data_IF_307165224557
#
_entry.id   IF_307165224557
#
_cell.length_a   1.000
_cell.length_b   1.000
_cell.length_c   1.000
_cell.angle_alpha   90.00
_cell.angle_beta   90.00
_cell.angle_gamma   90.00
#
_symmetry.space_group_name_H-M   'P 1'
#
loop_
_entity.id
_entity.type
_entity.pdbx_description
1 polymer ?
#
# COMPACT_ATOMS: atom_id res chain seq x y z
N UNK A 1 -28.78 3.57 -13.81
CA UNK A 1 -27.64 2.87 -13.97
C UNK A 1 -27.01 4.24 -13.35
N UNK A 2 -26.13 4.05 -12.33
CA UNK A 2 -24.42 4.55 -12.20
C UNK A 2 -24.01 3.32 -12.29
N UNK A 3 -23.06 3.36 -13.54
CA UNK A 3 -21.52 2.19 -13.90
C UNK A 3 -21.15 2.44 -12.53
N UNK A 4 -20.92 1.75 -11.36
CA UNK A 4 -19.85 1.83 -10.37
C UNK A 4 -19.04 1.08 -10.76
N UNK A 5 -18.43 1.38 -11.58
CA UNK A 5 -16.85 0.87 -12.43
C UNK A 5 -16.11 0.85 -11.27
N UNK A 6 -15.94 -0.08 -10.12
CA UNK A 6 -14.61 -0.17 -9.31
C UNK A 6 -13.66 0.29 -9.29
N UNK A 7 -12.93 0.75 -8.86
CA UNK A 7 -11.69 1.84 -9.55
C UNK A 7 -10.27 0.96 -9.41
N UNK A 8 -10.99 -0.57 -9.04
CA UNK A 8 -9.95 -2.11 -9.13
C UNK A 8 -10.16 -2.57 -10.65
N UNK A 9 -11.51 -1.68 -11.49
CA UNK A 9 -11.42 -2.98 -12.96
C UNK A 9 -11.32 -1.86 -13.64
N UNK A 10 -9.94 -1.58 -13.37
CA UNK A 10 -8.76 -1.22 -14.70
C UNK A 10 -8.67 -2.14 -15.35
N UNK A 11 -8.77 -2.22 -16.88
CA UNK A 11 -8.85 -2.81 -18.23
C UNK A 11 -7.56 -3.54 -17.78
N UNK A 12 -8.07 -4.87 -18.10
CA UNK A 12 -6.56 -6.28 -17.85
C UNK A 12 -5.00 -5.75 -18.67
N UNK A 13 -4.68 -5.95 -17.68
CA UNK A 13 -3.64 -5.69 -18.74
C UNK A 13 -2.59 -4.26 -18.44
N UNK A 14 -2.55 -3.38 -17.90
CA UNK A 14 -1.72 -2.32 -17.87
C UNK A 14 -0.71 -2.46 -17.42
N UNK A 15 0.36 -2.08 -17.93
CA UNK A 15 2.09 -2.72 -17.34
C UNK A 15 1.70 -2.26 -16.00
N UNK A 16 2.54 -3.45 -14.96
CA UNK A 16 3.40 -3.03 -13.86
C UNK A 16 4.56 -2.29 -14.02
N UNK A 17 4.33 -0.42 -13.55
CA UNK A 17 6.12 0.17 -14.34
C UNK A 17 6.62 0.26 -13.01
N UNK A 18 6.00 -0.06 -11.92
CA UNK A 18 6.42 0.69 -10.64
C UNK A 18 7.07 -1.11 -9.89
N UNK A 19 7.95 -0.35 -9.25
CA UNK A 19 8.54 -1.87 -8.60
C UNK A 19 8.19 -1.24 -7.17
N UNK A 20 7.59 -2.43 -5.84
CA UNK A 20 7.73 -2.13 -4.65
C UNK A 20 8.25 -2.83 -3.70
N UNK A 21 9.17 -1.52 -3.37
CA UNK A 21 9.91 -2.55 -2.02
C UNK A 21 9.21 -1.83 -0.83
N UNK A 22 10.24 -2.89 0.21
CA UNK A 22 10.16 -2.27 1.92
C UNK A 22 10.79 -1.83 2.37
N UNK A 23 10.64 -1.08 3.30
CA UNK A 23 11.59 -0.13 3.86
C UNK A 23 12.46 -1.12 5.18
N UNK A 24 13.66 -1.25 4.93
CA UNK A 24 14.09 -2.66 6.29
C UNK A 24 15.00 -1.58 7.17
N UNK A 25 15.13 -2.30 8.33
CA UNK A 25 15.52 -2.02 9.51
C UNK A 25 16.97 -2.55 9.55
N UNK A 26 18.23 -1.75 10.07
CA UNK A 26 19.66 -2.29 9.87
C UNK A 26 19.61 -3.76 10.56
N UNK A 27 18.52 -4.44 11.41
CA UNK A 27 18.97 -5.60 11.51
C UNK A 27 17.89 -6.70 10.49
N UNK A 28 17.48 -6.08 9.44
CA UNK A 28 17.02 -6.68 8.11
C UNK A 28 15.43 -6.88 8.53
N UNK A 29 14.39 -6.55 9.40
CA UNK A 29 13.07 -6.48 9.70
C UNK A 29 12.74 -5.53 8.71
N UNK A 30 11.22 -5.78 7.92
CA UNK A 30 10.85 -5.34 7.13
C UNK A 30 9.53 -4.71 8.02
N UNK A 31 9.20 -4.13 8.41
CA UNK A 31 8.04 -3.73 9.58
C UNK A 31 6.95 -3.54 8.76
N UNK A 32 6.80 -2.96 7.73
CA UNK A 32 5.49 -3.09 6.83
C UNK A 32 5.05 -4.24 6.46
N UNK A 33 5.85 -5.01 5.64
CA UNK A 33 5.59 -6.67 5.43
C UNK A 33 5.09 -7.28 6.58
N UNK A 34 5.72 -7.14 7.59
CA UNK A 34 5.29 -8.15 9.34
C UNK A 34 4.26 -7.71 9.70
N UNK A 35 3.51 -6.45 9.56
CA UNK A 35 2.50 -5.60 10.04
C UNK A 35 1.38 -6.22 8.92
N UNK A 36 1.66 -6.26 7.21
CA UNK A 36 0.84 -7.44 6.78
C UNK A 36 -0.31 -8.53 6.88
N UNK A 37 1.32 -9.07 7.42
CA UNK A 37 1.60 -10.83 7.29
C UNK A 37 0.56 -11.20 8.95
N UNK A 38 0.91 -10.32 9.62
CA UNK A 38 1.04 -10.88 11.24
C UNK A 38 -0.52 -10.15 11.74
N UNK A 39 -0.36 -9.09 11.11
CA UNK A 39 -1.44 -7.97 12.12
C UNK A 39 -2.82 -7.63 11.43
N UNK A 40 -2.86 -7.98 9.97
CA UNK A 40 -4.08 -7.63 9.06
C UNK A 40 -4.76 -8.84 8.85
N UNK A 41 -6.34 -8.38 8.78
CA UNK A 41 -7.22 -9.54 8.65
C UNK A 41 -6.78 -10.50 7.12
N UNK A 42 -7.22 -11.51 6.73
CA UNK A 42 -7.07 -12.08 5.57
C UNK A 42 -7.73 -10.70 4.40
N UNK A 43 -8.77 -10.55 5.03
CA UNK A 43 -9.50 -9.41 4.32
C UNK A 43 -9.08 -8.27 3.63
N UNK A 44 -8.37 -7.97 4.87
CA UNK A 44 -7.51 -6.29 4.78
C UNK A 44 -6.64 -6.52 3.75
N UNK A 45 -5.54 -7.93 4.08
CA UNK A 45 -4.55 -8.25 3.51
C UNK A 45 -4.75 -8.36 2.03
N UNK A 46 -6.19 -8.65 1.71
CA UNK A 46 -6.42 -8.90 -0.31
C UNK A 46 -6.65 -7.64 -0.16
N UNK A 47 -7.25 -6.69 0.07
CA UNK A 47 -7.91 -5.28 0.01
C UNK A 47 -6.52 -4.97 -0.47
N UNK A 48 -5.15 -4.53 0.25
CA UNK A 48 -4.13 -4.11 0.54
C UNK A 48 -3.26 -4.58 -0.94
N UNK A 49 -3.42 -5.91 -0.98
CA UNK A 49 -2.42 -6.75 -2.33
C UNK A 49 -3.02 -6.40 -3.37
N UNK A 50 -4.56 -6.07 -3.87
CA UNK A 50 -4.77 -5.84 -4.97
C UNK A 50 -4.99 -4.21 -5.58
N UNK A 51 -4.68 -3.83 -4.56
CA UNK A 51 -4.62 -2.13 -4.52
C UNK A 51 -3.26 -1.31 -4.84
N UNK A 52 -2.44 -2.52 -4.00
CA UNK A 52 -1.11 -2.38 -4.66
C UNK A 52 -0.86 -2.45 -6.16
N UNK A 53 -1.17 -3.82 -6.44
CA UNK A 53 -0.81 -4.52 -8.00
C UNK A 53 -1.67 -3.48 -9.23
N UNK A 54 -2.45 -3.01 -8.71
CA UNK A 54 -3.49 -2.59 -9.68
C UNK A 54 -3.92 -0.97 -9.77
N UNK A 55 -3.35 -0.17 -8.85
CA UNK A 55 -2.79 1.21 -8.67
C UNK A 55 -1.55 1.65 -8.30
N UNK A 56 -1.03 0.87 -7.12
CA UNK A 56 0.36 1.35 -7.06
C UNK A 56 1.36 1.25 -7.67
N UNK A 57 1.21 0.00 -8.72
CA UNK A 57 2.53 -1.02 -9.37
C UNK A 57 2.09 0.10 -10.82
N UNK A 58 0.80 0.63 -11.04
CA UNK A 58 0.70 0.61 -12.57
C UNK A 58 1.32 2.26 -12.57
N UNK A 59 0.73 2.91 -11.38
CA UNK A 59 0.39 4.37 -11.38
C UNK A 59 1.39 5.21 -10.24
N UNK A 60 2.20 4.52 -9.70
CA UNK A 60 3.44 5.05 -8.39
C UNK A 60 2.68 6.14 -7.83
N UNK A 61 3.64 7.15 -7.59
CA UNK A 61 3.18 8.60 -7.20
C UNK A 61 1.73 9.56 -8.06
N UNK A 62 1.50 8.48 -9.11
CA UNK A 62 0.55 9.37 -9.31
C UNK A 62 -0.73 9.14 -8.85
N UNK A 63 -1.00 8.19 -8.18
CA UNK A 63 -2.18 8.04 -6.66
C UNK A 63 -2.79 9.40 -6.49
N UNK A 64 -1.69 10.24 -6.39
CA UNK A 64 -1.86 11.32 -5.36
C UNK A 64 -2.99 12.19 -6.20
N UNK A 65 -3.24 12.08 -7.69
CA UNK A 65 -4.61 12.76 -8.97
C UNK A 65 -5.50 12.30 -8.10
N UNK A 66 -5.73 10.91 -7.60
CA UNK A 66 -6.88 10.57 -7.04
C UNK A 66 -7.26 10.40 -5.46
N UNK A 67 -8.21 9.80 -5.41
CA UNK A 67 -8.73 9.44 -4.00
C UNK A 67 -7.57 7.80 -2.77
N UNK A 68 -6.85 7.92 -4.05
CA UNK A 68 -6.11 6.58 -3.30
C UNK A 68 -4.81 7.43 -3.02
N UNK A 69 -5.11 8.24 -2.91
CA UNK A 69 -2.99 8.99 -2.50
C UNK A 69 -3.88 10.43 -2.13
N UNK A 70 -2.45 10.94 -1.18
CA UNK A 70 -2.13 12.20 -0.84
C UNK A 70 -1.00 12.41 -0.41
N UNK A 71 -0.31 13.86 -0.88
CA UNK A 71 0.78 14.13 -0.43
C UNK A 71 0.55 14.27 1.25
N UNK A 72 1.64 13.77 2.17
CA UNK A 72 1.41 14.45 3.31
C UNK A 72 2.46 14.59 4.38
N UNK A 73 3.86 14.50 3.51
CA UNK A 73 4.67 15.23 4.28
C UNK A 73 5.96 15.11 3.15
N UNK A 74 7.23 16.39 2.67
CA UNK A 74 7.77 16.06 1.81
C UNK A 74 8.52 14.90 1.22
N UNK A 75 8.49 14.31 0.08
CA UNK A 75 8.50 13.01 -0.02
C UNK A 75 8.14 11.67 0.20
N UNK A 76 6.83 12.10 0.77
CA UNK A 76 5.85 11.14 1.35
C UNK A 76 4.64 11.33 0.63
N UNK A 77 4.03 10.15 0.21
CA UNK A 77 2.61 10.68 0.33
C UNK A 77 1.92 9.14 1.08
N UNK A 78 0.14 9.31 1.36
CA UNK A 78 -0.18 8.50 1.72
C UNK A 78 -1.28 7.34 0.72
N UNK A 79 -0.52 6.75 1.02
CA UNK A 79 -1.56 5.41 -0.22
C UNK A 79 -2.99 5.06 0.72
N UNK A 80 -4.07 5.33 0.29
CA UNK A 80 -5.26 5.24 0.55
C UNK A 80 -6.28 3.70 0.26
N UNK A 81 -6.25 2.94 1.06
CA UNK A 81 -7.16 2.05 0.65
C UNK A 81 -8.36 1.91 1.67
N UNK A 82 -9.48 2.11 0.99
CA UNK A 82 -10.98 2.23 1.59
C UNK A 82 -11.77 0.95 0.79
N UNK A 83 -12.13 0.22 1.78
CA UNK A 83 -13.05 -0.58 0.59
C UNK A 83 -14.31 -1.10 1.62
N UNK A 84 -15.32 -1.93 1.09
CA UNK A 84 -16.01 -2.92 2.04
C UNK A 84 -15.21 -4.38 2.18
N UNK A 85 -15.46 -5.27 2.84
CA UNK A 85 -15.68 -6.24 2.57
C UNK A 85 -16.14 -7.33 1.37
N UNK A 86 -17.46 -6.76 0.91
CA UNK A 86 -17.89 -7.08 -0.30
C UNK A 86 -17.51 -6.70 -1.34
N UNK A 87 -16.82 -5.64 -1.88
CA UNK A 87 -15.92 -5.12 -2.76
C UNK A 87 -14.53 -6.12 -2.88
N UNK A 88 -14.01 -6.09 -1.74
CA UNK A 88 -12.51 -7.35 -1.56
C UNK A 88 -13.12 -8.91 -2.52
N UNK A 89 -14.69 -9.27 -1.94
CA UNK A 89 -14.74 -10.33 -2.46
C UNK A 89 -14.95 -10.31 -4.08
N UNK A 90 -15.54 -9.39 -4.48
CA UNK A 90 -16.04 -8.95 -5.97
C UNK A 90 -15.05 -9.04 -6.94
N UNK A 91 -13.69 -8.30 -6.13
CA UNK A 91 -12.61 -7.90 -7.38
C UNK A 91 -11.61 -9.35 -7.09
N UNK A 92 -11.26 -10.11 -5.62
CA UNK A 92 -10.99 -11.09 -6.02
C UNK A 92 -11.74 -12.43 -6.71
N UNK A 93 -13.06 -12.44 -6.69
CA UNK A 93 -13.84 -13.47 -7.63
C UNK A 93 -13.66 -13.28 -8.97
N UNK A 94 -13.72 -11.90 -9.44
CA UNK A 94 -12.91 -11.23 -10.67
C UNK A 94 -11.48 -11.64 -11.00
N UNK A 95 -10.28 -11.45 -10.77
CA UNK A 95 -9.27 -12.00 -10.47
C UNK A 95 -9.04 -13.05 -10.83
N UNK A 96 -9.77 -13.93 -10.54
CA UNK A 96 -9.75 -15.75 -10.13
C UNK A 96 -10.77 -16.29 -10.97
N UNK A 97 -11.58 -15.54 -11.71
CA UNK A 97 -12.56 -16.42 -12.45
C UNK A 97 -13.41 -17.38 -11.68
N UNK A 98 -13.76 -17.47 -10.59
CA UNK A 98 -14.76 -17.56 -9.89
C UNK A 98 -15.95 -16.86 -9.55
N UNK A 99 -16.80 -17.93 -8.51
CA UNK A 99 -17.99 -16.99 -7.82
C UNK A 99 -17.79 -15.78 -6.74
N UNK A 100 -18.43 -15.88 -6.15
CA UNK A 100 -18.35 -14.22 -4.83
C UNK A 100 -18.28 -15.39 -3.96
N UNK A 101 -19.36 -16.35 -3.24
CA UNK A 101 -19.34 -17.36 -2.90
C UNK A 101 -17.64 -18.30 -2.45
N UNK A 102 -17.21 -18.71 -3.86
CA UNK A 102 -16.20 -19.92 -3.89
C UNK A 102 -14.67 -18.68 -3.80
N UNK A 103 -15.15 -17.05 -3.33
CA UNK A 103 -13.94 -15.75 -3.58
C UNK A 103 -13.66 -15.95 -1.64
N UNK A 104 -15.31 -16.13 -1.63
CA UNK A 104 -15.15 -15.79 -0.03
C UNK A 104 -14.58 -16.67 0.72
N UNK A 105 -15.04 -18.57 0.27
CA UNK A 105 -14.55 -19.27 1.11
C UNK A 105 -13.41 -19.79 0.93
N UNK A 106 -12.87 -19.79 -0.40
CA UNK A 106 -11.46 -19.62 -0.72
C UNK A 106 -10.20 -18.75 0.37
N UNK A 107 -10.64 -17.82 0.13
CA UNK A 107 -9.60 -17.05 0.94
C UNK A 107 -10.22 -16.40 2.16
N UNK A 108 -11.14 -16.83 2.74
CA UNK A 108 -11.63 -16.42 4.68
C UNK A 108 -12.12 -15.22 4.31
N UNK A 109 -12.57 -14.98 3.47
CA UNK A 109 -13.31 -13.13 3.24
C UNK A 109 -13.87 -12.58 4.28
N UNK A 110 -14.28 -11.97 5.09
CA UNK A 110 -15.48 -11.48 5.48
C UNK A 110 -15.91 -10.28 4.76
N UNK A 111 -17.12 -10.61 4.46
CA UNK A 111 -17.85 -9.52 3.85
C UNK A 111 -18.29 -8.35 4.31
N UNK A 112 -18.61 -8.00 5.86
CA UNK A 112 -18.69 -7.27 7.14
C UNK A 112 -17.45 -6.55 7.40
N UNK A 113 -16.42 -7.15 6.84
CA UNK A 113 -15.56 -5.77 7.31
C UNK A 113 -15.21 -4.78 6.45
N UNK A 114 -14.81 -3.55 7.32
CA UNK A 114 -14.59 -2.28 6.50
C UNK A 114 -12.70 -1.78 6.66
N UNK A 115 -12.91 -1.56 5.63
CA UNK A 115 -11.14 -1.55 5.39
C UNK A 115 -10.70 -0.18 5.13
N UNK A 116 -10.23 0.04 6.10
CA UNK A 116 -9.20 1.73 5.87
C UNK A 116 -8.21 1.63 6.37
N UNK A 117 -6.99 1.20 5.50
CA UNK A 117 -5.64 1.22 5.50
C UNK A 117 -4.76 2.48 5.15
N UNK A 118 -3.76 2.79 5.58
CA UNK A 118 -2.84 3.55 5.07
C UNK A 118 -1.58 3.29 5.21
N UNK A 119 -1.01 3.09 4.08
CA UNK A 119 -0.08 3.09 3.30
C UNK A 119 1.13 4.68 3.12
N UNK A 120 2.21 4.58 4.00
CA UNK A 120 3.29 5.81 3.73
C UNK A 120 4.22 5.63 2.53
N UNK A 121 4.29 6.02 1.76
CA UNK A 121 5.11 5.67 0.49
C UNK A 121 5.95 6.80 0.38
N UNK A 122 7.19 6.37 -0.16
CA UNK A 122 7.95 7.27 -1.05
C UNK A 122 8.78 7.01 -1.89
N UNK A 123 9.07 7.87 -3.46
CA UNK A 123 9.68 8.05 -4.10
C UNK A 123 11.31 7.41 -3.77
N UNK A 124 11.52 5.63 -4.81
CA UNK A 124 13.42 5.85 -4.31
C UNK A 124 14.13 5.46 -5.51
N UNK A 125 14.52 5.88 -6.10
CA UNK A 125 15.33 5.61 -7.30
C UNK A 125 14.89 5.71 -8.46
N UNK A 126 14.88 4.80 -9.47
CA UNK A 126 14.10 5.18 -10.86
C UNK A 126 13.15 3.78 -10.65
N UNK A 127 11.68 4.19 -11.09
CA UNK A 127 10.21 3.69 -11.04
C UNK A 127 10.06 2.82 -9.56
N UNK A 128 10.73 3.03 -8.39
CA UNK A 128 10.44 2.33 -7.31
C UNK A 128 9.64 2.96 -6.32
N UNK A 129 8.69 2.42 -5.64
CA UNK A 129 7.64 3.03 -4.59
C UNK A 129 8.53 2.18 -2.93
N UNK A 130 8.78 3.00 -2.15
CA UNK A 130 9.14 2.44 -0.87
C UNK A 130 8.19 2.62 0.21
N UNK A 131 7.83 1.55 0.45
CA UNK A 131 6.64 1.36 1.94
C UNK A 131 7.46 1.53 3.15
N UNK A 132 7.22 2.82 3.30
CA UNK A 132 7.72 3.22 4.80
C UNK A 132 7.73 2.68 6.06
N UNK A 133 6.00 3.05 5.85
CA UNK A 133 5.21 3.00 7.15
C UNK A 133 3.54 2.35 7.05
N UNK A 134 2.69 1.85 7.78
CA UNK A 134 1.33 1.59 7.86
C UNK A 134 0.84 1.41 8.82
N UNK A 135 -0.55 1.59 8.86
CA UNK A 135 -1.60 1.83 9.70
C UNK A 135 -3.00 1.28 9.29
N UNK A 136 -3.74 0.70 10.48
CA UNK A 136 -5.33 0.56 10.42
C UNK A 136 -5.58 1.81 10.57
N UNK A 137 -6.01 2.61 9.89
CA UNK A 137 -7.00 3.65 10.06
C UNK A 137 -8.40 3.25 11.09
N UNK A 138 -8.46 2.48 10.45
CA UNK A 138 -10.55 1.42 10.83
C UNK A 138 -10.49 1.34 12.64
N UNK A 139 -9.10 1.37 13.18
CA UNK A 139 -8.96 0.92 14.65
C UNK A 139 -8.53 1.63 15.47
N UNK A 140 -8.21 3.45 14.91
CA UNK A 140 -7.94 4.65 15.69
C UNK A 140 -7.95 5.85 14.83
N UNK A 141 -8.90 6.21 14.06
CA UNK A 141 -9.14 7.39 12.96
C UNK A 141 -8.85 8.73 13.22
N UNK A 142 -8.31 8.55 15.03
CA UNK A 142 -8.06 10.05 15.34
C UNK A 142 -6.91 10.81 14.31
N UNK A 143 -7.23 12.19 14.29
CA UNK A 143 -5.66 12.92 13.68
C UNK A 143 -4.24 12.70 14.33
N UNK A 144 -4.91 12.93 16.03
CA UNK A 144 -3.20 12.38 16.92
C UNK A 144 -2.44 11.01 16.01
N UNK A 145 -3.29 10.24 16.13
CA UNK A 145 -2.87 9.03 15.42
C UNK A 145 -2.20 9.21 13.87
N UNK A 146 -2.86 9.91 13.41
CA UNK A 146 -2.25 9.80 11.84
C UNK A 146 -1.19 10.97 11.48
N UNK A 147 -0.69 12.03 12.53
CA UNK A 147 -0.14 12.64 12.80
C UNK A 147 1.57 11.85 13.24
N UNK A 148 1.78 10.95 14.47
CA UNK A 148 2.30 10.31 15.07
C UNK A 148 2.77 8.51 13.80
N UNK A 149 2.16 8.58 12.95
CA UNK A 149 2.12 7.30 12.00
C UNK A 149 2.81 7.87 11.12
N UNK A 150 2.66 9.53 10.47
CA UNK A 150 3.61 10.39 9.63
C UNK A 150 4.95 10.45 10.03
N UNK A 151 5.01 10.63 11.17
CA UNK A 151 6.06 10.90 11.99
C UNK A 151 7.00 9.73 11.98
N UNK A 152 6.79 8.87 12.26
CA UNK A 152 7.03 7.34 11.70
C UNK A 152 7.94 7.08 10.12
N UNK A 153 7.08 7.18 9.66
CA UNK A 153 7.33 7.07 8.15
C UNK A 153 8.30 8.55 7.66
N UNK A 154 8.15 9.97 8.53
CA UNK A 154 9.80 10.94 8.23
C UNK A 154 10.59 10.31 8.60
N UNK A 155 10.98 9.71 10.25
CA UNK A 155 11.86 9.17 10.48
C UNK A 155 12.84 7.87 9.69
N UNK A 156 11.88 7.15 9.31
CA UNK A 156 12.68 6.08 8.17
C UNK A 156 12.90 6.83 6.69
N UNK A 157 12.35 7.54 6.12
CA UNK A 157 12.96 8.02 4.80
C UNK A 157 14.21 8.76 5.06
N UNK A 158 14.48 9.18 6.19
CA UNK A 158 15.84 10.10 6.95
C UNK A 158 16.72 8.98 6.68
N UNK A 159 16.59 8.11 7.12
CA UNK A 159 17.41 6.61 7.47
C UNK A 159 17.67 6.30 5.90
N UNK A 160 16.81 5.99 5.50
CA UNK A 160 16.96 5.34 3.92
C UNK A 160 17.80 6.77 2.98
N UNK A 161 17.97 7.98 3.26
CA UNK A 161 18.20 8.81 2.47
C UNK A 161 19.81 9.24 3.22
N UNK A 162 19.96 8.53 4.37
CA UNK A 162 21.32 8.45 4.93
C UNK A 162 22.14 7.31 4.71
N UNK A 163 21.50 6.27 4.51
CA UNK A 163 21.81 5.27 3.97
C UNK A 163 22.48 5.48 2.18
N UNK A 164 22.19 6.25 1.58
CA UNK A 164 22.00 5.75 0.19
C UNK A 164 22.77 7.21 -0.25
N UNK A 165 23.37 8.68 0.83
CA UNK A 165 24.60 8.86 1.11
C UNK A 165 25.79 8.70 1.42
N UNK A 166 25.69 7.41 1.86
CA UNK A 166 26.52 7.33 2.23
C UNK A 166 27.32 6.14 0.86
N UNK A 167 26.26 5.31 0.22
CA UNK A 167 26.46 4.68 -0.76
C UNK A 167 27.27 5.16 -1.77
N UNK A 168 26.94 6.52 -2.27
CA UNK A 168 27.20 7.29 -3.26
C UNK A 168 28.84 7.90 -2.79
N UNK A 169 28.95 8.00 -1.45
CA UNK A 169 30.48 8.27 -1.15
C UNK A 169 31.20 7.92 -1.38
N UNK A 170 31.02 6.19 -0.78
CA UNK A 170 31.82 5.24 -0.81
C UNK A 170 32.29 4.97 -2.56
N UNK A 171 31.34 5.06 -3.20
CA UNK A 171 31.29 4.91 -5.16
C UNK A 171 32.51 5.88 -5.26
N UNK A 172 32.49 7.04 -4.62
CA UNK A 172 33.01 7.76 -5.66
C UNK A 172 34.83 8.11 -4.54
N UNK A 173 34.87 7.06 -3.61
CA UNK A 173 36.32 6.69 -3.17
C UNK A 173 37.30 5.87 -3.63
N UNK A 174 36.17 4.95 -4.80
CA UNK A 174 36.87 3.57 -5.43
C UNK A 174 37.08 4.20 -6.76
#
# INVERSE_FOLDING_TARGET
MTDQTSPLSGPEGLPRVWTIEFFETDNGEKPVLRWIKEDLTPTKRRALGSAMRRLLQVRGPAVNRSAWGRPVAPGIFEFRVRMSGKEVINVEADIHGISADQARERFGLNPSEEILLRVFCGAHGSKIVLLLHGYDKGEDPSARRQQREIAEAVRRLAIMRSRDAQSASEKRRR
#
